data_IF_394895851706
#
_entry.id   IF_394895851706
#
_cell.length_a   1.000
_cell.length_b   1.000
_cell.length_c   1.000
_cell.angle_alpha   90.00
_cell.angle_beta   90.00
_cell.angle_gamma   90.00
#
_symmetry.space_group_name_H-M   'P 1'
#
loop_
_entity.id
_entity.type
_entity.pdbx_description
1 polymer ?
#
# COMPACT_ATOMS: atom_id res chain seq x y z
N UNK A 1 5.97 44.60 13.01
CA UNK A 1 5.12 43.77 12.74
C UNK A 1 4.83 42.81 11.77
N UNK A 2 4.99 41.53 12.89
CA UNK A 2 4.69 40.61 12.14
C UNK A 2 4.32 39.19 12.77
N UNK A 3 3.10 39.15 12.93
CA UNK A 3 1.86 38.21 13.64
C UNK A 3 1.24 38.21 12.71
N UNK A 4 2.11 35.77 12.25
CA UNK A 4 1.51 35.23 11.69
C UNK A 4 0.68 34.41 12.07
N UNK A 5 -0.51 34.51 12.02
CA UNK A 5 -1.92 33.76 12.41
C UNK A 5 -2.21 32.59 12.08
N UNK A 6 -1.36 31.45 12.87
CA UNK A 6 -1.44 30.06 12.78
C UNK A 6 -2.28 29.09 13.58
N UNK A 7 -3.46 30.10 13.54
CA UNK A 7 -4.54 29.39 14.94
C UNK A 7 -5.55 28.37 13.17
N UNK A 8 -5.66 28.89 12.08
CA UNK A 8 -6.93 28.46 11.50
C UNK A 8 -6.35 26.96 10.80
N UNK A 9 -5.19 27.16 10.48
CA UNK A 9 -4.30 25.68 9.70
C UNK A 9 -4.59 24.70 10.40
N UNK A 10 -4.35 24.92 11.85
CA UNK A 10 -4.60 23.50 12.99
C UNK A 10 -5.46 23.12 12.93
N UNK A 11 -7.15 24.29 12.53
CA UNK A 11 -7.91 23.36 13.11
C UNK A 11 -8.84 22.67 11.88
N UNK A 12 -8.46 23.14 10.87
CA UNK A 12 -8.49 22.64 9.37
C UNK A 12 -7.61 20.86 9.32
N UNK A 13 -6.34 20.77 9.85
CA UNK A 13 -5.64 19.56 9.99
C UNK A 13 -6.35 18.39 11.14
N UNK A 14 -7.15 18.91 11.94
CA UNK A 14 -7.41 18.41 13.07
C UNK A 14 -9.07 18.19 12.39
N UNK A 15 -9.74 18.50 11.86
CA UNK A 15 -11.19 18.08 11.18
C UNK A 15 -10.77 17.15 10.13
N UNK A 16 -9.57 17.54 9.32
CA UNK A 16 -9.48 16.26 8.09
C UNK A 16 -8.92 14.83 8.82
N UNK A 17 -8.50 15.00 9.71
CA UNK A 17 -7.64 13.78 10.73
C UNK A 17 -9.04 13.87 11.18
N UNK A 18 -9.66 14.15 12.25
CA UNK A 18 -10.93 13.69 13.25
C UNK A 18 -11.80 12.66 11.98
N UNK A 19 -12.31 13.37 10.65
CA UNK A 19 -12.98 12.97 9.39
C UNK A 19 -12.47 11.29 8.82
N UNK A 20 -11.01 11.32 9.00
CA UNK A 20 -10.62 10.59 8.46
C UNK A 20 -10.55 9.17 9.43
N UNK A 21 -10.40 9.41 10.67
CA UNK A 21 -10.13 8.86 11.92
C UNK A 21 -11.84 7.81 11.81
N UNK A 22 -13.13 9.09 11.63
CA UNK A 22 -14.48 8.14 11.34
C UNK A 22 -14.60 7.32 10.45
N UNK A 23 -13.90 7.93 9.39
CA UNK A 23 -14.16 7.08 8.00
C UNK A 23 -13.33 5.43 8.19
N UNK A 24 -12.08 5.48 8.65
CA UNK A 24 -11.23 4.45 9.19
C UNK A 24 -11.92 3.53 9.96
N UNK A 25 -12.59 4.19 10.93
CA UNK A 25 -13.79 3.07 12.19
C UNK A 25 -14.39 2.48 11.93
N UNK A 26 -15.63 2.94 10.61
CA UNK A 26 -16.55 2.44 10.10
C UNK A 26 -16.38 1.75 8.97
N UNK A 27 -15.24 2.18 8.11
CA UNK A 27 -14.77 1.64 6.62
C UNK A 27 -13.76 0.57 6.40
N UNK A 28 -12.94 0.20 7.63
CA UNK A 28 -11.77 -0.54 8.09
C UNK A 28 -12.05 -2.20 7.17
N UNK A 29 -13.32 -2.37 7.17
CA UNK A 29 -13.38 -3.54 6.88
C UNK A 29 -13.80 -4.16 5.41
N UNK A 30 -13.54 -2.70 4.60
CA UNK A 30 -13.66 -3.22 2.89
C UNK A 30 -12.06 -3.41 2.11
N UNK A 31 -12.13 -4.39 1.89
CA UNK A 31 -11.24 -4.89 1.39
C UNK A 31 -10.95 -5.22 -0.36
N UNK A 32 -10.06 -4.76 -1.32
CA UNK A 32 -10.03 -5.13 -2.37
C UNK A 32 -9.46 -6.69 -2.53
N UNK A 33 -9.51 -7.51 -2.95
CA UNK A 33 -8.81 -8.74 -3.19
C UNK A 33 -9.26 -8.99 -4.67
N UNK A 34 -7.72 -9.26 -5.05
CA UNK A 34 -7.21 -9.89 -6.54
C UNK A 34 -7.54 -11.18 -6.53
N UNK A 35 -7.56 -11.79 -7.41
CA UNK A 35 -8.36 -13.59 -7.80
C UNK A 35 -7.29 -13.23 -9.08
N UNK A 36 -6.66 -14.61 -9.37
CA UNK A 36 -6.07 -14.83 -10.50
C UNK A 36 -7.20 -15.75 -11.26
N UNK A 37 -6.99 -15.91 -12.26
CA UNK A 37 -7.65 -16.83 -12.96
C UNK A 37 -8.24 -18.41 -12.32
N UNK A 38 -7.17 -18.53 -11.44
CA UNK A 38 -7.56 -20.15 -10.56
C UNK A 38 -8.96 -19.55 -9.81
N UNK A 39 -9.12 -18.37 -9.09
CA UNK A 39 -10.24 -18.09 -8.09
C UNK A 39 -9.24 -17.91 -6.93
N UNK A 40 -7.96 -18.13 -6.57
CA UNK A 40 -7.19 -17.82 -5.95
C UNK A 40 -7.06 -16.21 -5.61
N UNK A 41 -7.24 -15.89 -4.34
CA UNK A 41 -6.80 -14.81 -3.65
C UNK A 41 -5.32 -14.64 -3.76
N UNK A 42 -4.70 -14.05 -4.61
CA UNK A 42 -3.03 -13.07 -4.90
C UNK A 42 -2.74 -11.63 -4.34
N UNK A 43 -4.07 -11.13 -4.14
CA UNK A 43 -3.34 -10.00 -3.08
C UNK A 43 -5.10 -9.48 -2.65
N UNK A 44 -4.90 -9.23 -1.38
CA UNK A 44 -5.41 -8.51 -0.57
C UNK A 44 -5.46 -7.38 -0.05
N UNK A 45 -6.15 -6.35 0.16
CA UNK A 45 -5.41 -4.79 0.44
C UNK A 45 -6.88 -4.05 0.90
N UNK A 46 -6.85 -3.61 2.28
CA UNK A 46 -7.36 -2.28 2.91
C UNK A 46 -7.97 -1.27 1.57
N UNK A 47 -8.96 -0.87 1.29
CA UNK A 47 -9.32 0.92 0.47
C UNK A 47 -8.49 1.69 1.58
N UNK A 48 -8.94 1.85 2.92
CA UNK A 48 -8.29 2.55 3.37
C UNK A 48 -7.09 2.67 3.62
N UNK A 49 -5.81 1.85 3.16
CA UNK A 49 -4.47 2.22 3.03
C UNK A 49 -4.11 2.70 1.69
N UNK A 50 -5.15 2.65 0.63
CA UNK A 50 -5.17 3.41 -0.57
C UNK A 50 -5.45 4.61 -0.62
N UNK A 51 -6.32 4.85 0.20
CA UNK A 51 -6.43 6.66 0.52
C UNK A 51 -5.51 7.30 1.35
N UNK A 52 -4.81 6.59 2.13
CA UNK A 52 -3.70 7.28 2.97
C UNK A 52 -2.73 7.23 2.36
N UNK A 53 -2.21 6.55 1.31
CA UNK A 53 -0.91 5.98 0.48
C UNK A 53 -1.13 7.56 -0.34
N UNK A 54 -2.43 7.73 -1.01
CA UNK A 54 -2.93 8.73 -2.18
C UNK A 54 -2.57 9.80 -1.97
N UNK A 55 -2.64 10.38 -0.48
CA UNK A 55 -2.18 11.72 0.35
C UNK A 55 -0.78 11.52 0.76
N UNK A 56 -0.21 10.61 0.93
CA UNK A 56 1.21 10.14 1.63
C UNK A 56 2.35 10.65 0.35
N UNK A 57 1.61 9.99 -0.62
CA UNK A 57 2.47 9.48 -1.81
C UNK A 57 2.80 11.24 -2.78
N UNK A 58 2.09 12.30 -2.74
CA UNK A 58 3.13 13.11 -3.10
C UNK A 58 4.45 13.64 -2.96
N UNK A 59 4.50 13.45 -1.14
CA UNK A 59 5.06 14.06 -0.22
C UNK A 59 6.24 13.04 -0.60
N UNK A 60 5.68 11.65 0.16
CA UNK A 60 6.63 10.97 -0.21
C UNK A 60 7.91 10.79 -1.63
N UNK A 61 7.00 10.58 -2.60
CA UNK A 61 7.60 10.89 -3.91
C UNK A 61 8.40 12.12 -4.09
N UNK A 62 8.28 13.22 -3.52
CA UNK A 62 9.37 14.17 -3.34
C UNK A 62 10.59 13.83 -3.11
N UNK A 63 10.37 13.23 -1.19
CA UNK A 63 11.13 13.09 -0.68
C UNK A 63 12.41 11.92 -1.76
N UNK A 64 11.59 10.67 -1.68
CA UNK A 64 11.83 9.80 -2.86
C UNK A 64 12.69 10.30 -3.85
N UNK A 65 11.88 11.13 -4.47
CA UNK A 65 13.21 11.29 -5.76
C UNK A 65 14.42 11.96 -5.53
N UNK A 66 13.61 12.84 -4.47
CA UNK A 66 15.54 13.68 -4.22
C UNK A 66 16.62 12.58 -4.21
N UNK A 67 16.35 11.79 -2.95
CA UNK A 67 17.07 10.38 -2.36
C UNK A 67 17.49 9.45 -3.92
N UNK A 68 16.50 9.22 -4.46
CA UNK A 68 16.54 8.51 -5.79
C UNK A 68 17.84 9.23 -6.60
N UNK A 69 17.77 10.10 -6.92
CA UNK A 69 18.89 11.54 -7.85
C UNK A 69 19.82 11.56 -6.84
N UNK A 70 19.97 11.35 -5.72
CA UNK A 70 21.72 11.24 -4.86
C UNK A 70 22.00 10.07 -4.91
N UNK A 71 21.23 8.87 -4.54
CA UNK A 71 22.12 7.27 -4.35
C UNK A 71 21.81 6.95 -5.50
N UNK A 72 23.58 6.19 -6.06
CA UNK A 72 23.63 5.21 -6.87
C UNK A 72 22.51 3.92 -6.63
N UNK A 73 20.98 4.24 -6.62
CA UNK A 73 20.63 3.51 -6.52
C UNK A 73 19.93 2.65 -8.32
N UNK A 74 20.06 1.23 -8.26
CA UNK A 74 19.51 0.67 -9.46
C UNK A 74 18.08 -0.12 -9.40
N UNK A 75 17.39 0.96 -10.05
CA UNK A 75 15.92 0.25 -10.27
C UNK A 75 15.43 -1.37 -10.72
N UNK A 76 15.51 -2.04 -10.27
CA UNK A 76 15.50 -3.58 -11.60
C UNK A 76 14.33 -3.61 -11.59
N UNK A 77 13.43 -3.60 -12.52
CA UNK A 77 12.09 -3.92 -12.86
C UNK A 77 12.53 -5.41 -13.35
N UNK A 78 11.50 -6.38 -12.14
CA UNK A 78 11.59 -8.30 -12.78
C UNK A 78 10.03 -7.87 -13.16
N UNK A 79 9.74 -8.32 -14.26
CA UNK A 79 8.42 -9.24 -14.56
C UNK A 79 8.02 -9.69 -14.63
N UNK A 80 8.14 -10.27 -13.06
CA UNK A 80 7.19 -11.69 -12.67
C UNK A 80 5.78 -11.61 -13.36
N UNK A 81 5.89 -12.46 -14.91
CA UNK A 81 5.01 -12.45 -15.39
C UNK A 81 4.35 -14.07 -15.02
N UNK A 82 3.06 -13.69 -14.48
CA UNK A 82 2.79 -14.80 -13.38
C UNK A 82 3.42 -16.30 -14.27
N UNK A 83 4.54 -16.50 -13.84
CA UNK A 83 5.09 -17.98 -14.48
C UNK A 83 2.97 -18.87 -13.88
N UNK A 84 2.89 -19.55 -14.96
CA UNK A 84 1.84 -20.49 -14.56
C UNK A 84 2.46 -22.07 -14.10
N UNK A 85 3.45 -22.16 -13.06
CA UNK A 85 4.14 -22.87 -12.34
C UNK A 85 2.86 -23.65 -11.83
N UNK A 86 2.35 -24.32 -12.93
CA UNK A 86 1.77 -26.02 -12.30
C UNK A 86 3.32 -26.60 -11.30
N UNK A 87 2.31 -26.86 -10.18
CA UNK A 87 3.12 -28.12 -9.21
C UNK A 87 3.80 -28.55 -9.79
N UNK A 88 5.25 -29.19 -9.31
CA UNK A 88 4.88 -30.06 -8.68
C UNK A 88 6.33 -30.32 -7.55
N UNK A 89 6.13 -31.49 -6.40
CA UNK A 89 6.67 -31.64 -5.31
C UNK A 89 6.65 -30.87 -4.06
N UNK A 90 6.21 -31.27 -3.03
CA UNK A 90 6.43 -32.54 -2.55
C UNK A 90 5.37 -32.81 -1.52
N UNK A 91 4.56 -33.69 -1.78
CA UNK A 91 4.01 -34.72 -0.70
C UNK A 91 5.71 -36.09 -0.27
N UNK A 92 5.44 -35.84 0.62
CA UNK A 92 6.98 -36.86 1.27
C UNK A 92 6.10 -38.30 1.38
N UNK A 93 6.75 -39.26 0.84
CA UNK A 93 7.51 -40.58 1.72
C UNK A 93 6.03 -41.71 1.88
N UNK A 94 6.46 -42.73 1.61
CA UNK A 94 5.64 -43.85 2.30
C UNK A 94 4.73 -44.30 2.27
N UNK A 95 4.42 -45.63 1.64
CA UNK A 95 4.95 -47.21 2.40
C UNK A 95 4.64 -47.98 1.16
N UNK A 96 5.65 -48.89 1.03
CA UNK A 96 5.62 -50.49 0.74
C UNK A 96 4.22 -50.96 0.71
N UNK A 97 3.43 -51.70 -0.27
CA UNK A 97 3.79 -53.32 0.19
C UNK A 97 2.39 -53.77 -1.35
#
# INVERSE_FOLDING_TARGET
MSESKSESARSAVDSVVDAVRGLVSEGINRRVVVRDSKDEVVLEVPVALGVVAAFAAPVATTIGAGVALVSKCGIKLENRQPEPTAQPATTVESERI
#
